data_IF_079075030941
#
_entry.id   IF_079075030941
#
_cell.length_a   1.000
_cell.length_b   1.000
_cell.length_c   1.000
_cell.angle_alpha   90.00
_cell.angle_beta   90.00
_cell.angle_gamma   90.00
#
_symmetry.space_group_name_H-M   'P 1'
#
loop_
_entity.id
_entity.type
_entity.pdbx_description
1 polymer ?
#
# COMPACT_ATOMS: atom_id res chain seq x y z
N UNK A 1 -15.05 -9.93 4.24
CA UNK A 1 -13.94 -9.01 4.98
C UNK A 1 -12.72 -8.90 4.81
N UNK A 2 -11.67 -10.31 3.93
CA UNK A 2 -10.57 -9.90 3.83
C UNK A 2 -9.77 -8.54 2.45
N UNK A 3 -10.69 -8.31 1.55
CA UNK A 3 -10.06 -7.47 1.38
C UNK A 3 -9.91 -5.60 1.84
N UNK A 4 -10.95 -5.67 2.82
CA UNK A 4 -10.75 -4.42 3.83
C UNK A 4 -9.48 -4.20 4.98
N UNK A 5 -9.48 -5.74 5.52
CA UNK A 5 -7.83 -5.82 6.11
C UNK A 5 -6.89 -5.94 5.85
N UNK A 6 -6.77 -6.07 3.67
CA UNK A 6 -5.82 -6.07 3.07
C UNK A 6 -5.40 -4.78 2.48
N UNK A 7 -6.56 -3.88 2.51
CA UNK A 7 -6.75 -2.71 2.04
C UNK A 7 -6.11 -1.72 3.26
N UNK A 8 -6.15 -1.92 4.40
CA UNK A 8 -6.28 -1.57 5.67
C UNK A 8 -4.52 -1.74 5.88
N UNK A 9 -4.03 -2.96 5.62
CA UNK A 9 -2.64 -3.01 5.90
C UNK A 9 -1.78 -2.30 4.82
N UNK A 10 -2.16 -2.28 3.43
CA UNK A 10 -2.04 -1.03 2.62
C UNK A 10 -1.88 0.11 3.41
N UNK A 11 -3.00 0.76 3.78
CA UNK A 11 -3.12 2.46 4.78
C UNK A 11 -2.50 2.28 5.42
N UNK A 12 -1.96 1.22 6.45
CA UNK A 12 -1.19 1.28 7.81
C UNK A 12 0.00 1.56 6.82
N UNK A 13 0.58 0.68 6.03
CA UNK A 13 2.02 0.73 6.02
C UNK A 13 2.50 2.53 5.11
N UNK A 14 1.58 3.14 4.32
CA UNK A 14 1.77 4.44 3.94
C UNK A 14 1.89 5.12 5.31
N UNK A 15 0.66 5.02 6.36
CA UNK A 15 0.83 5.93 7.14
C UNK A 15 1.82 5.54 8.13
N UNK A 16 2.55 4.43 8.20
CA UNK A 16 3.75 4.49 9.19
C UNK A 16 4.94 5.41 8.22
N UNK A 17 4.89 5.04 6.66
CA UNK A 17 6.04 5.52 6.32
C UNK A 17 5.87 7.01 6.29
N UNK A 18 4.49 8.13 5.82
CA UNK A 18 4.49 9.32 6.49
C UNK A 18 5.27 9.70 7.94
N UNK A 19 4.67 8.76 8.75
CA UNK A 19 4.90 9.19 10.10
C UNK A 19 6.72 9.14 10.39
N UNK A 20 7.11 8.28 9.72
CA UNK A 20 8.83 8.16 9.50
C UNK A 20 9.31 9.64 9.33
N UNK A 21 8.52 9.81 7.74
CA UNK A 21 8.97 10.93 6.60
C UNK A 21 8.99 12.20 7.72
N UNK A 22 8.17 12.36 8.07
CA UNK A 22 7.78 13.98 9.13
C UNK A 22 8.71 13.49 9.88
N UNK A 23 8.71 12.57 10.70
CA UNK A 23 10.12 12.51 12.11
C UNK A 23 10.93 13.14 11.45
N UNK A 24 11.77 12.38 10.45
CA UNK A 24 13.01 12.62 10.05
C UNK A 24 13.16 14.33 9.20
N UNK A 25 12.32 14.66 8.20
CA UNK A 25 12.13 15.89 8.31
C UNK A 25 11.90 16.95 9.17
N UNK A 26 11.52 16.59 10.44
CA UNK A 26 12.12 17.59 11.46
C UNK A 26 12.79 17.41 12.24
N UNK A 27 14.08 15.96 12.13
CA UNK A 27 15.00 16.38 13.01
C UNK A 27 16.09 16.73 11.78
N UNK A 28 16.02 16.87 10.62
CA UNK A 28 16.92 17.15 9.86
C UNK A 28 16.42 17.83 8.52
N UNK A 29 16.09 18.78 8.64
CA UNK A 29 15.25 20.11 7.86
C UNK A 29 16.00 20.11 6.11
N UNK A 30 17.19 20.13 6.39
CA UNK A 30 18.17 20.43 5.06
C UNK A 30 18.02 19.09 4.45
N UNK A 31 17.84 18.10 5.17
CA UNK A 31 17.58 16.75 4.00
C UNK A 31 16.36 16.66 3.23
N UNK A 32 15.18 17.48 3.91
CA UNK A 32 14.07 17.29 4.16
C UNK A 32 13.33 17.04 2.62
N UNK A 33 14.14 17.63 1.50
CA UNK A 33 13.72 17.05 0.20
C UNK A 33 14.17 15.43 -0.66
N UNK A 34 15.15 15.09 0.29
CA UNK A 34 15.40 13.91 0.30
C UNK A 34 14.73 12.84 0.59
N UNK A 35 14.37 12.66 1.70
CA UNK A 35 13.21 12.06 2.64
C UNK A 35 12.12 12.00 2.49
N UNK A 36 11.15 13.26 1.63
CA UNK A 36 10.47 13.17 0.99
C UNK A 36 10.64 12.37 -0.63
N UNK A 37 11.69 12.39 -0.87
CA UNK A 37 11.93 11.96 -2.37
C UNK A 37 11.45 10.34 -1.83
N UNK A 38 12.20 9.57 -1.05
CA UNK A 38 12.40 8.38 -0.94
C UNK A 38 11.24 7.91 -0.51
N UNK A 39 10.40 8.71 0.78
CA UNK A 39 9.30 8.37 1.14
C UNK A 39 8.31 8.53 -0.13
N UNK A 40 8.32 8.98 -0.74
CA UNK A 40 7.09 9.21 -2.12
C UNK A 40 7.42 7.75 -2.76
N UNK A 41 8.70 7.09 -3.17
CA UNK A 41 9.34 5.84 -3.96
C UNK A 41 8.56 4.95 -3.24
N UNK A 42 8.89 4.68 -1.83
CA UNK A 42 8.68 3.50 -0.67
C UNK A 42 6.88 3.62 -0.73
N UNK A 43 6.04 4.95 -0.87
CA UNK A 43 4.54 4.76 -0.92
C UNK A 43 4.16 4.14 -2.20
N UNK A 44 4.73 4.53 -3.65
CA UNK A 44 4.81 3.68 -4.37
C UNK A 44 5.05 1.92 -4.71
N UNK A 45 6.28 1.53 -4.07
CA UNK A 45 6.02 0.79 -3.58
C UNK A 45 5.23 -0.06 -3.16
N UNK A 46 5.34 0.38 -1.56
CA UNK A 46 3.75 -0.58 -0.76
C UNK A 46 2.35 -0.68 -1.86
N UNK A 47 2.48 0.69 -2.47
CA UNK A 47 1.23 0.69 -3.72
C UNK A 47 0.94 -0.42 -4.77
N UNK A 48 2.47 -1.04 -5.38
CA UNK A 48 2.51 -1.91 -6.08
C UNK A 48 2.58 -3.21 -5.23
N UNK A 49 3.35 -3.35 -4.15
CA UNK A 49 2.88 -4.70 -3.24
C UNK A 49 1.55 -5.23 -3.15
N UNK A 50 0.77 -4.22 -3.07
CA UNK A 50 -0.80 -4.37 -2.60
C UNK A 50 -1.63 -4.33 -3.57
N UNK A 51 -1.16 -4.00 -5.15
CA UNK A 51 -1.76 -4.30 -6.19
C UNK A 51 -1.80 -6.03 -6.73
N UNK A 52 -1.17 -6.99 -6.29
CA UNK A 52 -1.11 -8.55 -6.13
C UNK A 52 -1.87 -9.24 -5.75
N UNK A 53 -2.28 -8.78 -4.19
CA UNK A 53 -3.53 -9.21 -3.32
C UNK A 53 -4.94 -8.95 -4.20
N UNK A 54 -5.29 -7.55 -4.35
CA UNK A 54 -6.32 -7.57 -5.43
C UNK A 54 -5.94 -8.30 -6.62
N UNK A 55 -5.60 -8.38 -7.22
CA UNK A 55 -5.91 -9.31 -8.81
C UNK A 55 -5.83 -10.93 -7.87
N UNK A 56 -5.55 -10.97 -6.93
CA UNK A 56 -5.96 -12.23 -6.66
C UNK A 56 -7.15 -12.38 -6.07
N UNK A 57 -7.91 -12.01 -5.55
CA UNK A 57 -8.91 -11.87 -5.06
C UNK A 57 -10.27 -11.20 -6.28
N UNK A 58 -10.14 -11.04 -7.12
CA UNK A 58 -10.86 -10.29 -8.51
C UNK A 58 -10.40 -11.97 -9.09
N UNK A 59 -9.71 -12.34 -9.22
CA UNK A 59 -9.25 -13.89 -9.97
C UNK A 59 -10.26 -15.15 -8.80
N UNK A 60 -10.27 -15.10 -8.06
CA UNK A 60 -11.16 -16.03 -6.96
C UNK A 60 -12.81 -15.56 -6.86
N UNK A 61 -13.22 -14.37 -7.05
CA UNK A 61 -14.16 -13.60 -7.47
C UNK A 61 -15.04 -14.21 -8.93
N UNK A 62 -14.27 -14.10 -9.48
CA UNK A 62 -14.88 -14.68 -11.15
C UNK A 62 -14.51 -16.09 -11.13
N UNK A 63 -13.77 -16.76 -10.32
CA UNK A 63 -13.80 -18.47 -10.40
C UNK A 63 -15.26 -19.10 -10.10
N UNK A 64 -15.82 -18.39 -9.00
CA UNK A 64 -17.00 -18.42 -8.33
C UNK A 64 -17.81 -18.00 -8.76
N UNK A 65 -18.14 -17.15 -9.80
CA UNK A 65 -19.29 -16.83 -10.75
C UNK A 65 -19.41 -17.91 -11.72
N UNK A 66 -18.50 -18.32 -12.43
CA UNK A 66 -18.71 -19.33 -13.60
C UNK A 66 -18.69 -20.56 -13.12
N UNK A 67 -18.63 -20.76 -11.99
CA UNK A 67 -18.91 -22.11 -11.63
C UNK A 67 -20.37 -22.24 -11.38
N UNK A 68 -20.93 -20.86 -10.70
CA UNK A 68 -22.32 -20.89 -10.23
C UNK A 68 -23.14 -20.82 -11.58
N UNK A 69 -23.22 -20.48 -12.54
CA UNK A 69 -23.96 -20.61 -13.83
C UNK A 69 -23.57 -21.80 -14.81
N UNK A 70 -22.96 -22.97 -14.26
CA UNK A 70 -22.52 -24.27 -15.25
C UNK A 70 -23.29 -25.44 -13.82
#
# INVERSE_FOLDING_TARGET
MRVLVEALHIAAGIAVALLIAAVSAWAYPLAARDVWLVTAVAILCVIGMGVAPMRRAMAADRAKRNASDA
#
